data_IF_044331380150
#
_entry.id   IF_044331380150
#
_cell.length_a   1.000
_cell.length_b   1.000
_cell.length_c   1.000
_cell.angle_alpha   90.00
_cell.angle_beta   90.00
_cell.angle_gamma   90.00
#
_symmetry.space_group_name_H-M   'P 1'
#
loop_
_entity.id
_entity.type
_entity.pdbx_description
1 polymer ?
#
# COMPACT_ATOMS: atom_id res chain seq x y z
N UNK A 1 -3.27 -38.15 14.92
CA UNK A 1 -3.64 -37.53 13.75
C UNK A 1 -3.81 -36.47 13.69
N UNK A 2 -4.96 -36.18 13.87
CA UNK A 2 -5.75 -34.97 13.50
C UNK A 2 -5.14 -33.56 14.29
N UNK A 3 -4.71 -34.07 15.12
CA UNK A 3 -3.69 -32.51 15.83
C UNK A 3 -2.60 -32.39 15.50
N UNK A 4 -1.91 -33.35 14.67
CA UNK A 4 -0.44 -32.93 14.43
C UNK A 4 -0.91 -32.00 12.61
N UNK A 5 -2.38 -32.80 11.93
CA UNK A 5 -2.85 -32.14 10.65
C UNK A 5 -3.29 -30.40 11.06
N UNK A 6 -3.80 -30.01 11.99
CA UNK A 6 -4.24 -28.85 12.72
C UNK A 6 -2.95 -27.87 13.01
N UNK A 7 -2.42 -28.54 13.55
CA UNK A 7 -0.77 -27.58 14.25
C UNK A 7 -0.08 -27.42 13.09
N UNK A 8 0.06 -28.39 11.65
CA UNK A 8 0.75 -27.84 10.43
C UNK A 8 -0.46 -26.83 9.81
N UNK A 9 -1.76 -27.08 9.43
CA UNK A 9 -2.59 -26.04 9.19
C UNK A 9 -2.18 -24.47 9.44
N UNK A 10 -2.77 -24.53 11.33
CA UNK A 10 -2.56 -23.33 11.56
C UNK A 10 -1.21 -22.84 11.25
N UNK A 11 0.31 -23.29 11.02
CA UNK A 11 1.45 -22.98 10.97
C UNK A 11 1.31 -22.04 9.41
N UNK A 12 1.14 -23.12 8.66
CA UNK A 12 1.06 -22.63 7.37
C UNK A 12 0.19 -21.31 6.96
N UNK A 13 -0.79 -21.33 7.73
CA UNK A 13 -1.49 -20.01 7.61
C UNK A 13 -1.72 -18.36 8.03
N UNK A 14 -0.42 -19.07 9.60
CA UNK A 14 0.19 -18.27 10.34
C UNK A 14 1.69 -17.49 9.10
N UNK A 15 1.80 -18.38 8.46
CA UNK A 15 2.95 -18.35 7.97
C UNK A 15 2.78 -17.27 6.30
N UNK A 16 1.65 -17.27 5.68
CA UNK A 16 1.00 -16.42 4.71
C UNK A 16 1.25 -15.54 5.03
N UNK A 17 2.80 -14.26 4.70
CA UNK A 17 2.80 -13.18 4.46
C UNK A 17 3.06 -12.67 3.14
N UNK A 18 2.31 -11.83 2.38
CA UNK A 18 2.24 -11.48 1.21
C UNK A 18 2.17 -9.57 1.20
N UNK A 19 3.26 -9.59 0.02
CA UNK A 19 2.99 -8.11 -0.20
C UNK A 19 1.83 -7.93 -1.27
N UNK A 20 0.67 -6.87 -0.98
CA UNK A 20 -0.48 -6.67 -1.70
C UNK A 20 -0.01 -5.69 -2.70
N UNK A 21 -0.12 -5.72 -4.24
CA UNK A 21 -0.11 -4.41 -5.05
C UNK A 21 -1.36 -3.61 -5.56
N UNK A 22 -1.76 -3.34 -4.42
CA UNK A 22 -3.18 -2.07 -5.04
C UNK A 22 -2.73 -1.17 -5.72
N UNK A 23 -3.89 -1.77 -7.68
CA UNK A 23 -3.59 -0.61 -8.78
C UNK A 23 -4.89 0.59 -8.32
N UNK A 24 -5.75 0.38 -7.56
CA UNK A 24 -7.01 1.37 -7.25
C UNK A 24 -7.18 1.47 -5.88
N UNK A 25 -7.46 2.25 -4.91
CA UNK A 25 -7.75 3.93 -5.39
C UNK A 25 -5.77 4.25 -5.39
N UNK A 26 -5.94 5.20 -6.40
CA UNK A 26 -4.59 6.08 -6.17
C UNK A 26 -3.96 6.19 -4.82
N UNK A 27 -3.10 6.79 -5.07
CA UNK A 27 -1.95 6.99 -3.47
C UNK A 27 -2.24 5.38 -2.26
N UNK A 28 -2.75 4.37 -2.58
CA UNK A 28 -2.91 3.55 -1.80
C UNK A 28 -1.25 3.02 -1.77
N UNK A 29 -1.30 2.02 -0.70
CA UNK A 29 0.04 1.06 -0.63
C UNK A 29 0.70 2.16 0.11
N UNK A 30 0.09 2.93 1.27
CA UNK A 30 1.13 3.86 1.70
C UNK A 30 1.54 5.06 1.07
N UNK A 31 1.20 5.47 0.38
CA UNK A 31 1.89 6.50 -0.86
C UNK A 31 1.25 7.88 -1.67
N UNK A 32 -0.02 7.58 -0.46
CA UNK A 32 -0.89 8.57 -0.31
C UNK A 32 -0.11 10.16 -0.15
N UNK A 33 -0.32 11.25 -1.37
CA UNK A 33 0.47 12.26 -0.92
C UNK A 33 2.02 12.43 -1.03
N UNK A 34 2.61 11.73 -1.57
CA UNK A 34 3.94 11.40 -1.74
C UNK A 34 4.44 11.81 -3.07
N UNK A 35 5.59 12.35 -3.13
CA UNK A 35 5.93 13.19 -4.77
C UNK A 35 6.82 11.96 -5.34
N UNK A 36 7.56 11.25 -4.50
CA UNK A 36 9.21 10.33 -4.40
C UNK A 36 8.50 9.15 -5.21
N UNK A 37 9.26 8.16 -5.78
CA UNK A 37 9.15 6.78 -6.11
C UNK A 37 8.73 5.91 -4.67
N UNK A 38 9.36 6.41 -3.70
CA UNK A 38 9.90 5.40 -2.34
C UNK A 38 8.93 5.92 -1.54
N UNK A 39 8.28 4.32 -0.49
CA UNK A 39 7.45 5.23 0.71
C UNK A 39 8.44 5.76 1.71
N UNK A 40 7.81 6.89 2.43
CA UNK A 40 8.47 7.85 2.88
C UNK A 40 7.92 7.53 4.16
N UNK A 41 6.67 7.45 4.25
CA UNK A 41 6.05 6.89 5.84
C UNK A 41 5.43 5.79 5.83
N UNK A 42 5.80 4.39 6.75
CA UNK A 42 5.08 3.46 6.80
C UNK A 42 4.02 3.27 7.76
N UNK A 43 4.13 4.08 8.91
CA UNK A 43 3.18 4.47 9.94
C UNK A 43 1.99 5.00 9.33
N UNK A 44 1.23 4.53 8.89
CA UNK A 44 -0.20 4.51 8.40
C UNK A 44 -1.25 3.84 8.63
N UNK A 45 -2.93 3.55 8.57
CA UNK A 45 -3.55 2.75 8.95
C UNK A 45 -3.65 1.31 8.36
N UNK A 46 -3.01 0.98 7.56
CA UNK A 46 -2.59 -0.22 6.77
C UNK A 46 -1.83 -0.11 6.39
N UNK A 47 -0.48 -1.64 6.48
CA UNK A 47 0.75 -2.04 6.22
C UNK A 47 0.42 -3.24 5.45
N UNK A 48 0.59 -2.32 3.60
CA UNK A 48 0.85 -3.45 2.80
C UNK A 48 1.96 -4.16 2.70
N UNK A 49 2.72 -4.11 3.22
CA UNK A 49 4.43 -5.02 2.96
C UNK A 49 5.02 -4.45 1.58
N UNK A 50 4.82 -3.42 1.41
CA UNK A 50 4.63 -3.40 -0.34
C UNK A 50 6.38 -2.95 -0.91
N UNK A 51 7.43 -3.54 -0.28
CA UNK A 51 8.74 -3.41 0.02
C UNK A 51 9.05 -2.24 -0.69
N UNK A 52 8.47 -1.25 -0.41
CA UNK A 52 8.63 1.02 0.20
C UNK A 52 8.36 1.36 -1.69
N UNK A 53 8.18 0.48 -2.47
CA UNK A 53 7.97 0.82 -3.97
C UNK A 53 6.68 0.12 -5.12
N UNK A 54 5.99 -0.83 -4.44
CA UNK A 54 4.48 -1.03 -4.54
C UNK A 54 3.40 0.09 -4.56
N UNK A 55 2.70 0.20 -5.61
CA UNK A 55 1.47 0.88 -5.38
C UNK A 55 2.06 2.66 -6.31
N UNK A 56 0.38 3.48 -6.67
CA UNK A 56 1.23 4.25 -7.47
C UNK A 56 0.39 5.51 -6.35
N UNK A 57 1.13 6.48 -6.38
CA UNK A 57 1.16 7.75 -6.16
C UNK A 57 0.05 8.55 -6.43
N UNK A 58 -0.92 9.76 -5.81
CA UNK A 58 -1.66 10.22 -5.89
C UNK A 58 -1.44 11.21 -7.21
N UNK A 59 -2.27 11.29 -8.60
CA UNK A 59 -1.76 11.80 -9.78
C UNK A 59 -1.61 13.26 -9.16
N UNK A 60 -0.59 13.93 -9.71
CA UNK A 60 -0.90 15.60 -10.05
C UNK A 60 -2.22 15.98 -10.43
N UNK A 61 -2.55 16.74 -10.12
CA UNK A 61 -4.26 17.43 -10.61
C UNK A 61 -3.83 18.30 -11.85
N UNK A 62 -3.15 18.85 -12.10
CA UNK A 62 -2.39 19.84 -13.11
C UNK A 62 -1.42 19.18 -14.25
N UNK A 63 -0.85 19.87 -14.82
CA UNK A 63 0.01 19.85 -16.11
C UNK A 63 1.60 19.88 -15.77
N UNK A 64 1.41 20.50 -14.23
CA UNK A 64 3.06 20.42 -13.39
C UNK A 64 2.94 19.56 -12.43
N UNK A 65 3.82 19.22 -11.87
CA UNK A 65 4.31 18.59 -10.90
C UNK A 65 3.57 18.99 -9.73
N UNK A 66 2.67 18.39 -8.68
CA UNK A 66 2.61 19.15 -7.50
C UNK A 66 3.57 18.95 -6.55
N UNK A 67 3.60 20.58 -5.60
CA UNK A 67 4.70 20.76 -4.74
C UNK A 67 4.18 20.27 -2.92
N UNK A 68 2.16 20.28 -2.99
CA UNK A 68 1.86 19.34 -2.17
C UNK A 68 0.48 19.30 -2.62
N UNK A 69 -0.29 18.08 -1.26
CA UNK A 69 -0.96 17.74 -1.48
C UNK A 69 -2.33 18.16 -1.98
N UNK A 70 -2.34 19.72 -1.79
CA UNK A 70 -3.76 20.19 -2.52
C UNK A 70 -3.50 20.43 -4.16
N UNK A 71 -2.24 20.46 -4.73
CA UNK A 71 -2.18 20.25 -6.32
C UNK A 71 -2.27 19.01 -6.43
N UNK A 72 -2.76 17.73 -5.40
CA UNK A 72 -2.79 16.50 -6.26
C UNK A 72 -4.23 16.10 -6.41
N UNK A 73 -4.37 15.13 -7.43
CA UNK A 73 -5.71 14.53 -7.75
C UNK A 73 -6.71 14.06 -6.52
N UNK A 74 -7.78 14.82 -6.41
CA UNK A 74 -8.29 14.47 -4.80
C UNK A 74 -10.13 13.62 -5.86
N UNK A 75 -10.08 12.75 -5.19
CA UNK A 75 -11.54 11.71 -5.47
C UNK A 75 -13.01 12.74 -5.15
N UNK A 76 -13.47 13.27 -5.79
CA UNK A 76 -14.78 13.96 -5.42
C UNK A 76 -15.77 13.28 -5.11
N UNK A 77 -16.24 12.92 -3.54
CA UNK A 77 -16.90 11.88 -3.43
C UNK A 77 -18.65 13.25 -3.89
#
# INVERSE_FOLDING_TARGET
MHLRCAAILTFLVAAVLGDVYFHNPRGSNNRLNEQSAERTNANRLFDSQNNNRGGYNAGDEGENAANNENQQYRMNT
#
